data_IF_111081820106
#
_entry.id   IF_111081820106
#
_cell.length_a   1.000
_cell.length_b   1.000
_cell.length_c   1.000
_cell.angle_alpha   90.00
_cell.angle_beta   90.00
_cell.angle_gamma   90.00
#
_symmetry.space_group_name_H-M   'P 1'
#
loop_
_entity.id
_entity.type
_entity.pdbx_description
1 polymer ?
#
# COMPACT_ATOMS: atom_id res chain seq x y z
N UNK A 1 -53.66 9.45 -5.28
CA UNK A 1 -52.94 9.08 -6.00
C UNK A 1 -51.81 8.38 -4.93
N UNK A 2 -51.30 6.94 -4.76
CA UNK A 2 -49.94 6.90 -4.11
C UNK A 2 -48.46 6.87 -4.84
N UNK A 3 -48.21 8.40 -5.38
CA UNK A 3 -47.08 8.15 -6.47
C UNK A 3 -46.44 9.35 -5.35
N UNK A 4 -46.12 9.74 -4.86
CA UNK A 4 -45.19 10.90 -4.16
C UNK A 4 -44.53 10.55 -3.42
N UNK A 5 -43.55 11.84 -2.74
CA UNK A 5 -42.61 12.05 -2.17
C UNK A 5 -43.01 12.03 -0.48
N UNK A 6 -42.44 11.20 0.31
CA UNK A 6 -42.68 10.96 2.17
C UNK A 6 -42.74 9.78 2.47
N UNK A 7 -43.38 9.63 3.60
CA UNK A 7 -43.31 8.42 4.83
C UNK A 7 -44.22 7.36 4.29
N UNK A 8 -45.08 7.48 2.42
CA UNK A 8 -46.21 6.34 2.00
C UNK A 8 -45.72 6.40 0.81
N UNK A 9 -44.37 6.42 0.55
CA UNK A 9 -43.49 5.92 -0.77
C UNK A 9 -44.13 4.55 -1.04
N UNK A 10 -44.27 4.24 -2.33
CA UNK A 10 -44.64 2.87 -3.00
C UNK A 10 -43.54 1.84 -2.31
N UNK A 11 -43.64 0.80 -2.15
CA UNK A 11 -42.52 -0.57 -2.11
C UNK A 11 -41.78 -0.56 -3.10
N UNK A 12 -42.39 -0.48 -4.72
CA UNK A 12 -41.70 -0.78 -5.70
C UNK A 12 -40.47 0.76 -6.17
N UNK A 13 -40.61 1.69 -5.25
CA UNK A 13 -40.17 2.72 -5.74
C UNK A 13 -38.71 2.45 -4.73
N UNK A 14 -38.99 2.59 -3.60
CA UNK A 14 -37.58 1.95 -2.48
C UNK A 14 -36.88 0.78 -3.57
N UNK A 15 -37.64 -0.23 -3.70
CA UNK A 15 -36.98 -1.72 -4.36
C UNK A 15 -35.94 -0.78 -5.86
N UNK A 16 -36.77 0.14 -7.14
CA UNK A 16 -36.45 0.78 -7.81
C UNK A 16 -35.06 1.29 -7.59
N UNK A 17 -34.92 2.35 -6.54
CA UNK A 17 -34.23 2.72 -5.83
C UNK A 17 -32.78 2.35 -5.21
N UNK A 18 -32.79 0.79 -4.71
CA UNK A 18 -31.70 0.28 -4.23
C UNK A 18 -31.06 -0.52 -5.61
N UNK A 19 -32.29 -0.65 -6.17
CA UNK A 19 -31.51 -1.34 -7.29
C UNK A 19 -30.35 -0.36 -8.84
N UNK A 20 -31.06 0.74 -8.37
CA UNK A 20 -30.00 1.72 -9.24
C UNK A 20 -28.98 2.32 -8.82
N UNK A 21 -29.07 1.94 -7.47
CA UNK A 21 -27.56 2.14 -6.41
C UNK A 21 -26.75 0.96 -6.47
N UNK A 22 -27.13 0.15 -6.50
CA UNK A 22 -26.94 -1.29 -7.15
C UNK A 22 -26.22 -1.40 -8.45
N UNK A 23 -26.71 -0.81 -9.26
CA UNK A 23 -26.28 -0.94 -10.61
C UNK A 23 -25.25 0.14 -10.89
N UNK A 24 -25.05 0.86 -10.10
CA UNK A 24 -24.40 2.32 -10.06
C UNK A 24 -22.93 2.07 -9.28
N UNK A 25 -23.24 0.67 -8.40
CA UNK A 25 -22.25 0.60 -7.69
C UNK A 25 -21.03 -0.31 -8.90
N UNK A 26 -21.49 -1.57 -8.90
CA UNK A 26 -21.24 -1.96 -9.90
C UNK A 26 -20.55 -1.54 -11.16
N UNK A 27 -21.24 -0.38 -11.77
CA UNK A 27 -20.47 0.51 -12.59
C UNK A 27 -19.08 1.01 -11.95
N UNK A 28 -19.11 1.56 -10.71
CA UNK A 28 -17.74 2.10 -10.44
C UNK A 28 -16.70 1.52 -10.04
N UNK A 29 -17.13 0.04 -9.50
CA UNK A 29 -16.45 -0.49 -8.79
C UNK A 29 -15.73 -1.70 -9.97
N UNK A 30 -16.29 -1.92 -11.25
CA UNK A 30 -15.95 -2.82 -12.36
C UNK A 30 -15.20 -1.92 -13.46
N UNK A 31 -15.96 -0.32 -13.61
CA UNK A 31 -15.19 0.60 -14.78
C UNK A 31 -14.16 1.63 -14.31
N UNK A 32 -14.11 2.64 -14.94
CA UNK A 32 -13.44 4.14 -15.14
C UNK A 32 -14.45 4.38 -15.84
N UNK A 33 -15.10 5.41 -15.42
CA UNK A 33 -15.36 6.28 -16.22
C UNK A 33 -14.77 7.70 -16.61
N UNK A 34 -14.16 8.15 -17.57
CA UNK A 34 -13.25 8.94 -17.75
C UNK A 34 -14.18 9.66 -18.62
N UNK A 35 -14.18 11.31 -18.30
CA UNK A 35 -15.02 12.57 -19.23
C UNK A 35 -14.04 12.53 -20.08
N UNK A 36 -14.87 13.42 -21.45
CA UNK A 36 -14.12 13.45 -22.67
C UNK A 36 -13.48 14.96 -22.12
N UNK A 37 -12.08 15.17 -22.38
CA UNK A 37 -11.53 16.44 -22.41
C UNK A 37 -11.98 17.68 -22.70
N UNK A 38 -12.75 17.33 -23.86
CA UNK A 38 -13.43 18.21 -24.69
C UNK A 38 -15.35 18.86 -24.88
N UNK A 39 -15.70 17.86 -23.36
CA UNK A 39 -16.91 18.26 -22.92
C UNK A 39 -17.79 19.64 -22.94
N UNK A 40 -18.16 19.71 -23.75
CA UNK A 40 -19.20 20.82 -23.69
C UNK A 40 -20.36 20.75 -22.87
N UNK A 41 -20.86 20.79 -21.83
CA UNK A 41 -22.49 20.24 -21.39
C UNK A 41 -23.29 21.36 -21.70
N UNK A 42 -23.96 21.07 -22.90
CA UNK A 42 -25.58 21.89 -23.32
C UNK A 42 -26.36 21.64 -22.64
N UNK A 43 -27.59 21.99 -21.96
CA UNK A 43 -28.93 21.95 -21.55
C UNK A 43 -29.86 21.99 -22.33
N UNK A 44 -30.67 21.54 -21.74
CA UNK A 44 -32.10 21.49 -22.19
C UNK A 44 -32.97 22.73 -21.48
N UNK A 45 -33.37 23.62 -22.21
CA UNK A 45 -34.53 24.87 -22.21
C UNK A 45 -35.64 24.11 -21.86
N UNK A 46 -35.96 24.90 -20.63
CA UNK A 46 -37.39 24.77 -19.85
C UNK A 46 -37.54 23.57 -18.74
N UNK A 47 -36.41 22.91 -18.82
CA UNK A 47 -36.65 21.76 -17.67
C UNK A 47 -36.36 22.49 -16.59
N UNK A 48 -37.55 22.20 -15.19
CA UNK A 48 -37.03 22.52 -14.16
C UNK A 48 -35.76 21.63 -13.13
N UNK A 49 -35.31 20.61 -14.06
CA UNK A 49 -33.83 20.22 -13.56
C UNK A 49 -33.01 19.96 -14.75
N UNK A 50 -31.71 20.67 -14.00
CA UNK A 50 -30.73 20.64 -15.00
C UNK A 50 -29.93 19.25 -15.72
N UNK A 51 -30.73 18.91 -16.80
CA UNK A 51 -30.76 17.67 -17.75
C UNK A 51 -29.57 18.32 -18.83
N UNK A 52 -28.44 17.04 -19.06
CA UNK A 52 -27.88 18.04 -20.27
C UNK A 52 -28.17 17.23 -21.12
N UNK A 53 -27.86 17.73 -22.59
CA UNK A 53 -28.56 17.02 -24.05
C UNK A 53 -27.65 15.50 -23.84
N UNK A 54 -26.40 16.07 -24.25
CA UNK A 54 -25.60 14.70 -24.20
C UNK A 54 -24.56 14.42 -22.90
N UNK A 55 -24.08 13.68 -22.06
CA UNK A 55 -22.81 13.38 -21.97
C UNK A 55 -21.96 11.97 -22.42
N UNK A 56 -20.89 12.68 -22.93
CA UNK A 56 -20.39 11.07 -23.55
C UNK A 56 -18.62 11.23 -23.06
N UNK A 57 -18.75 10.00 -22.50
CA UNK A 57 -17.85 9.08 -21.71
C UNK A 57 -17.47 8.28 -22.38
N UNK A 58 -15.61 7.98 -22.15
CA UNK A 58 -14.74 6.56 -22.57
C UNK A 58 -15.14 6.20 -21.22
N UNK A 59 -15.63 4.25 -21.08
CA UNK A 59 -15.55 3.62 -20.23
C UNK A 59 -14.22 2.94 -20.13
N UNK A 60 -13.33 2.63 -19.32
CA UNK A 60 -11.94 1.46 -19.15
C UNK A 60 -12.72 0.53 -18.16
N UNK A 61 -12.19 -0.69 -18.23
CA UNK A 61 -12.02 -1.18 -17.61
C UNK A 61 -11.11 -1.12 -16.30
N UNK A 62 -11.88 -1.12 -15.16
CA UNK A 62 -11.00 -0.87 -13.54
C UNK A 62 -10.33 -2.06 -13.50
N UNK A 63 -9.17 -1.89 -13.47
CA UNK A 63 -8.18 -3.50 -13.11
C UNK A 63 -8.44 -3.40 -11.76
N UNK A 64 -9.50 -4.59 -11.71
CA UNK A 64 -9.56 -5.34 -10.79
C UNK A 64 -8.13 -5.47 -9.69
N UNK A 65 -8.37 -5.29 -8.45
CA UNK A 65 -7.38 -5.90 -7.51
C UNK A 65 -7.63 -7.34 -7.61
N UNK A 66 -6.86 -8.43 -7.95
CA UNK A 66 -7.05 -9.65 -8.41
C UNK A 66 -7.41 -9.84 -7.06
N UNK A 67 -9.06 -10.69 -6.55
CA UNK A 67 -9.15 -11.12 -5.54
C UNK A 67 -7.92 -12.30 -5.35
N UNK A 68 -7.12 -12.16 -5.35
CA UNK A 68 -6.27 -13.31 -4.42
C UNK A 68 -6.54 -12.90 -3.36
N UNK A 69 -7.00 -13.98 -2.56
CA UNK A 69 -6.51 -13.74 -1.10
C UNK A 69 -5.09 -14.36 -0.57
N UNK A 70 -4.51 -13.53 -0.86
CA UNK A 70 -3.19 -12.86 -0.83
C UNK A 70 -3.03 -13.50 0.90
N UNK A 71 -3.15 -15.12 0.97
CA UNK A 71 -2.36 -15.57 2.48
C UNK A 71 -1.22 -16.40 1.83
N UNK A 72 -0.89 -16.33 0.72
CA UNK A 72 0.53 -16.86 0.09
C UNK A 72 1.34 -16.20 0.48
N UNK A 73 1.67 -15.52 1.38
CA UNK A 73 2.98 -15.21 1.83
C UNK A 73 2.63 -15.90 3.61
N UNK A 74 1.78 -16.39 4.16
CA UNK A 74 1.85 -17.19 5.29
C UNK A 74 2.47 -18.66 4.60
N UNK A 75 2.46 -19.33 3.58
CA UNK A 75 3.15 -20.44 2.84
C UNK A 75 4.50 -20.09 2.15
N UNK A 76 4.97 -18.75 1.68
CA UNK A 76 6.54 -18.56 1.06
C UNK A 76 6.31 -17.11 1.69
N UNK A 77 8.03 -17.09 1.56
CA UNK A 77 8.19 -15.95 1.99
C UNK A 77 7.76 -14.58 1.23
N UNK A 78 7.40 -13.60 1.90
CA UNK A 78 7.26 -12.30 1.09
C UNK A 78 8.06 -11.68 -0.01
N UNK A 79 8.62 -11.71 -0.18
CA UNK A 79 9.35 -11.88 -1.87
C UNK A 79 9.28 -12.03 -3.02
N UNK A 80 9.31 -14.14 -2.83
CA UNK A 80 9.03 -14.75 -3.60
C UNK A 80 7.35 -14.67 -3.96
N UNK A 81 6.25 -14.46 -3.27
CA UNK A 81 4.76 -14.13 -3.06
C UNK A 81 4.93 -12.56 -4.03
N UNK A 82 5.92 -11.91 -3.53
CA UNK A 82 5.71 -10.44 -4.56
C UNK A 82 6.35 -10.85 -5.68
N UNK A 83 7.13 -11.71 -6.33
CA UNK A 83 7.77 -11.57 -7.71
C UNK A 83 6.70 -12.55 -8.32
N UNK A 84 6.10 -13.69 -7.99
CA UNK A 84 5.09 -14.65 -8.97
C UNK A 84 3.76 -13.59 -8.73
N UNK A 85 3.23 -12.95 -7.89
CA UNK A 85 1.99 -11.95 -8.00
C UNK A 85 2.38 -10.64 -9.23
N UNK A 86 3.72 -10.10 -9.63
CA UNK A 86 4.08 -9.07 -10.66
C UNK A 86 4.16 -9.94 -11.66
N UNK A 87 4.56 -11.02 -11.88
CA UNK A 87 4.59 -12.43 -13.39
C UNK A 87 2.95 -12.44 -13.86
N UNK A 88 2.00 -12.80 -12.70
CA UNK A 88 0.75 -12.46 -13.40
C UNK A 88 0.21 -11.62 -13.45
N UNK A 89 -0.14 -10.93 -12.95
CA UNK A 89 -0.90 -9.26 -12.71
C UNK A 89 0.38 -7.85 -13.30
N UNK A 90 1.42 -8.40 -13.40
CA UNK A 90 2.11 -6.87 -14.45
C UNK A 90 2.39 -6.16 -13.32
N UNK A 91 3.11 -5.28 -13.69
CA UNK A 91 4.01 -4.23 -12.50
C UNK A 91 3.09 -3.50 -11.30
N UNK A 92 1.85 -3.43 -11.48
CA UNK A 92 1.37 -2.22 -10.64
C UNK A 92 -0.17 -3.40 -10.51
N UNK A 93 -0.54 -3.81 -9.95
CA UNK A 93 -1.75 -4.55 -9.13
C UNK A 93 -2.23 -4.30 -7.90
N UNK A 94 -3.34 -4.27 -7.60
CA UNK A 94 -4.15 -4.73 -6.37
C UNK A 94 -3.95 -6.19 -5.71
N UNK A 95 -3.53 -6.30 -4.32
CA UNK A 95 -3.93 -7.52 -3.75
C UNK A 95 -5.19 -7.44 -2.46
N UNK A 96 -5.38 -8.48 -2.13
CA UNK A 96 -6.59 -8.30 -0.81
C UNK A 96 -6.02 -9.21 0.01
N UNK A 97 -5.40 -8.89 1.08
CA UNK A 97 -5.08 -9.63 2.15
C UNK A 97 -6.15 -10.15 3.36
N UNK A 98 -5.89 -10.17 4.54
CA UNK A 98 -7.26 -10.28 5.39
C UNK A 98 -7.48 -9.09 6.24
N UNK A 99 -8.64 -8.30 5.67
CA UNK A 99 -9.11 -7.16 5.67
C UNK A 99 -8.62 -5.67 5.67
N UNK A 100 -7.57 -5.93 4.23
CA UNK A 100 -6.99 -4.78 3.50
C UNK A 100 -6.33 -4.99 2.16
N UNK A 101 -6.79 -3.69 1.27
CA UNK A 101 -6.49 -4.03 0.23
C UNK A 101 -4.79 -3.29 -0.28
N UNK A 102 -3.76 -3.90 -0.69
CA UNK A 102 -2.84 -3.51 -0.60
C UNK A 102 -2.23 -3.28 -2.02
N UNK A 103 -1.36 -2.48 -2.84
CA UNK A 103 -1.13 -1.77 -4.13
C UNK A 103 0.30 -2.73 -3.94
N UNK A 104 0.65 -3.42 -5.38
CA UNK A 104 2.22 -3.95 -5.28
C UNK A 104 2.42 -2.92 -6.53
N UNK A 105 3.45 -2.41 -6.12
CA UNK A 105 3.86 -1.38 -7.52
C UNK A 105 5.73 -1.83 -7.88
N UNK A 106 6.18 -2.26 -8.98
CA UNK A 106 7.39 -2.60 -9.19
C UNK A 106 7.52 -1.35 -10.77
N UNK A 107 7.82 -0.38 -10.62
CA UNK A 107 8.53 1.22 -10.78
C UNK A 107 8.65 1.76 -9.96
N UNK A 108 10.36 1.81 -10.51
CA UNK A 108 11.11 2.55 -9.30
C UNK A 108 10.67 3.97 -9.81
N UNK A 109 10.33 4.56 -11.01
CA UNK A 109 10.29 5.66 -11.37
C UNK A 109 8.72 6.07 -10.10
N UNK A 110 7.73 5.42 -9.92
CA UNK A 110 6.11 6.07 -9.25
C UNK A 110 6.92 5.91 -7.32
N UNK A 111 7.48 4.07 -7.46
CA UNK A 111 8.56 4.01 -6.22
C UNK A 111 9.22 5.39 -5.46
N UNK A 112 9.69 6.11 -5.92
CA UNK A 112 10.58 7.41 -5.58
C UNK A 112 9.26 8.32 -5.33
N UNK A 113 8.37 8.43 -6.32
CA UNK A 113 7.93 10.00 -6.46
C UNK A 113 6.70 9.80 -5.40
N UNK A 114 6.27 8.35 -4.98
CA UNK A 114 5.36 8.20 -3.44
C UNK A 114 6.60 8.11 -2.37
N UNK A 115 7.74 7.27 -2.16
CA UNK A 115 8.10 7.36 -1.24
C UNK A 115 9.07 8.62 -0.74
N UNK A 116 9.36 9.53 -2.17
CA UNK A 116 10.40 11.14 -1.69
C UNK A 116 9.27 12.35 -1.80
N UNK A 117 8.45 12.70 -2.62
CA UNK A 117 7.66 13.48 -2.98
C UNK A 117 6.45 13.72 -2.04
N UNK A 118 5.98 12.39 -2.04
CA UNK A 118 4.52 12.11 -1.53
C UNK A 118 4.15 11.86 -0.25
N UNK A 119 5.62 11.44 0.32
CA UNK A 119 5.86 10.69 1.74
C UNK A 119 4.77 11.15 2.78
N UNK A 120 4.44 12.29 2.82
CA UNK A 120 3.59 13.07 3.72
C UNK A 120 2.11 12.58 3.38
N UNK A 121 1.50 12.03 2.27
CA UNK A 121 0.21 11.95 2.02
C UNK A 121 -0.04 10.07 2.56
N UNK A 122 1.12 9.45 3.24
CA UNK A 122 1.47 7.96 3.32
C UNK A 122 2.29 8.16 4.57
N UNK A 123 1.75 8.77 5.76
CA UNK A 123 2.45 8.96 6.96
C UNK A 123 2.59 7.19 7.96
N UNK A 124 1.60 6.39 7.41
CA UNK A 124 1.71 4.87 8.01
C UNK A 124 2.65 4.24 7.94
N UNK A 125 2.83 3.76 9.06
CA UNK A 125 4.45 2.19 8.44
C UNK A 125 3.92 1.15 9.26
N UNK A 126 4.80 0.24 8.52
CA UNK A 126 4.26 -1.10 8.80
C UNK A 126 4.12 -1.52 10.32
N UNK A 127 4.82 -0.92 10.93
CA UNK A 127 4.56 -1.09 12.73
C UNK A 127 3.10 -1.41 13.23
N UNK A 128 2.36 -1.02 12.32
CA UNK A 128 0.51 -1.09 13.11
C UNK A 128 0.16 -2.65 12.68
N UNK A 129 1.22 -3.66 12.05
CA UNK A 129 0.84 -5.05 11.86
C UNK A 129 1.45 -5.98 13.00
N UNK A 130 2.29 -5.30 13.74
CA UNK A 130 2.97 -6.42 15.23
C UNK A 130 2.57 -5.91 16.31
N UNK A 131 0.81 -5.75 16.24
CA UNK A 131 0.16 -5.35 17.87
C UNK A 131 0.96 -4.44 18.93
N UNK A 132 0.70 -4.12 19.79
CA UNK A 132 1.34 -3.45 21.17
C UNK A 132 2.75 -3.72 21.69
N UNK A 133 3.41 -4.13 20.48
CA UNK A 133 4.72 -4.95 21.54
C UNK A 133 5.66 -3.59 21.08
N UNK A 134 6.81 -3.64 21.81
CA UNK A 134 7.51 -2.33 21.95
C UNK A 134 8.54 -2.11 20.78
N UNK A 135 8.35 -3.46 19.64
CA UNK A 135 9.16 -2.69 18.65
C UNK A 135 8.25 -1.66 17.54
N UNK A 136 6.89 -1.59 18.05
CA UNK A 136 5.95 -1.08 16.90
C UNK A 136 6.51 0.14 17.75
N UNK A 137 6.70 0.69 18.80
CA UNK A 137 7.62 1.99 19.01
C UNK A 137 9.01 2.14 18.30
N UNK A 138 9.50 1.39 17.61
CA UNK A 138 10.53 1.50 17.11
C UNK A 138 10.75 2.79 16.03
N UNK A 139 11.70 3.38 15.81
CA UNK A 139 11.95 4.75 15.06
C UNK A 139 11.53 4.29 13.95
N UNK A 140 11.71 2.62 13.74
CA UNK A 140 11.62 2.34 12.18
C UNK A 140 10.51 1.82 12.01
N UNK A 141 9.31 1.68 12.59
CA UNK A 141 8.27 1.30 12.45
C UNK A 141 6.68 2.10 12.69
N UNK A 142 7.43 2.70 13.42
CA UNK A 142 6.20 4.32 13.86
C UNK A 142 5.92 4.80 12.89
N UNK A 143 4.54 5.19 13.05
CA UNK A 143 4.44 6.34 12.12
C UNK A 143 4.98 7.59 12.17
N UNK A 144 4.67 8.58 10.83
CA UNK A 144 5.93 9.63 10.47
C UNK A 144 4.66 10.67 10.59
N UNK A 145 4.58 10.84 12.55
CA UNK A 145 4.60 11.97 13.02
C UNK A 145 5.47 12.64 13.70
N UNK A 146 4.75 13.28 14.79
CA UNK A 146 5.93 14.34 15.64
C UNK A 146 6.66 13.62 16.53
N UNK A 147 5.99 12.36 17.13
CA UNK A 147 7.31 11.57 18.19
C UNK A 147 8.11 10.83 17.25
N UNK A 148 8.45 10.66 15.92
CA UNK A 148 8.57 10.07 14.70
C UNK A 148 9.95 10.78 14.70
N UNK A 149 9.43 12.56 14.54
CA UNK A 149 10.34 13.19 14.36
C UNK A 149 10.96 13.74 15.12
N UNK A 150 11.00 13.89 16.63
CA UNK A 150 11.26 13.43 17.69
C UNK A 150 12.13 12.66 18.53
N UNK A 151 11.84 11.61 18.20
CA UNK A 151 13.29 10.32 18.70
C UNK A 151 14.14 10.40 17.28
N UNK A 152 13.79 10.97 16.26
CA UNK A 152 14.61 10.98 14.84
C UNK A 152 16.06 12.32 15.48
N UNK A 153 15.30 13.34 15.72
CA UNK A 153 16.30 14.17 16.21
C UNK A 153 17.40 13.55 17.16
N UNK A 154 16.58 13.30 17.94
CA UNK A 154 17.59 12.50 19.46
C UNK A 154 18.55 11.37 18.95
N UNK A 155 18.05 10.55 17.79
CA UNK A 155 18.65 9.42 17.52
C UNK A 155 20.34 9.69 16.39
N UNK A 156 19.52 10.65 15.47
CA UNK A 156 20.45 11.12 14.41
C UNK A 156 22.01 11.04 14.31
N UNK A 157 22.31 12.41 15.83
CA UNK A 157 23.81 12.67 16.41
C UNK A 157 24.39 11.55 16.53
N UNK A 158 24.08 10.09 16.43
CA UNK A 158 24.84 9.16 16.97
C UNK A 158 25.53 8.53 15.91
N UNK A 159 24.72 8.68 15.00
CA UNK A 159 25.46 8.34 13.83
C UNK A 159 25.91 9.04 12.84
N UNK A 160 26.67 10.38 13.35
CA UNK A 160 27.58 11.28 12.47
C UNK A 160 28.85 10.61 11.96
N UNK A 161 29.73 11.14 10.82
CA UNK A 161 30.70 10.58 10.48
C UNK A 161 31.79 10.55 11.52
N UNK A 162 31.95 11.26 12.19
CA UNK A 162 33.04 11.25 13.49
C UNK A 162 32.76 10.40 14.43
N UNK A 163 31.44 9.94 14.91
CA UNK A 163 31.18 8.74 15.94
C UNK A 163 30.81 7.05 14.83
N UNK A 164 30.51 7.35 14.03
CA UNK A 164 30.43 6.22 12.71
C UNK A 164 32.25 5.38 12.61
N UNK A 165 33.00 6.44 12.32
CA UNK A 165 34.30 6.12 12.57
C UNK A 165 35.11 6.13 13.72
N UNK A 166 34.90 6.65 14.96
CA UNK A 166 34.74 5.77 16.50
C UNK A 166 34.23 4.63 16.77
N UNK A 167 33.49 4.07 15.60
CA UNK A 167 33.02 2.82 15.73
C UNK A 167 33.78 1.37 14.96
N UNK A 168 34.52 2.16 14.23
CA UNK A 168 35.57 1.36 13.45
C UNK A 168 36.47 0.13 14.25
N UNK A 169 37.05 1.16 15.17
CA UNK A 169 37.88 0.41 16.52
C UNK A 169 37.73 -0.42 17.06
N UNK A 170 36.07 -0.16 17.91
CA UNK A 170 35.38 -2.07 18.44
C UNK A 170 34.85 -2.78 18.16
N UNK A 171 34.68 -2.20 16.68
CA UNK A 171 33.90 -2.92 15.44
C UNK A 171 34.96 -3.92 14.80
N UNK A 172 36.40 -3.17 14.57
CA UNK A 172 37.36 -4.30 14.26
C UNK A 172 37.75 -5.25 15.12
N UNK A 173 37.91 -5.20 16.82
CA UNK A 173 38.76 -5.70 17.96
C UNK A 173 37.04 -7.22 17.82
N UNK A 174 35.70 -6.76 17.02
CA UNK A 174 35.12 -8.17 17.27
C UNK A 174 35.18 -8.70 15.98
N UNK A 175 35.64 -8.45 15.30
CA UNK A 175 36.07 -8.78 13.51
C UNK A 175 37.00 -9.93 14.14
N UNK A 176 38.08 -9.54 14.56
CA UNK A 176 39.11 -10.34 14.79
C UNK A 176 38.76 -11.19 15.94
N UNK A 177 38.12 -11.11 16.76
CA UNK A 177 37.56 -12.55 17.44
C UNK A 177 36.93 -13.57 16.58
N UNK A 178 36.22 -12.57 15.75
CA UNK A 178 35.74 -13.53 14.57
C UNK A 178 36.01 -14.74 13.40
N UNK A 179 36.59 -13.74 13.35
CA UNK A 179 37.94 -14.40 12.49
C UNK A 179 38.75 -15.55 12.65
N UNK A 180 39.59 -15.20 14.06
CA UNK A 180 39.96 -16.48 14.99
C UNK A 180 38.98 -17.38 15.52
N UNK A 181 38.12 -17.42 15.38
CA UNK A 181 36.67 -18.80 15.19
C UNK A 181 36.58 -19.25 13.95
N UNK A 182 36.75 -18.52 13.22
CA UNK A 182 36.44 -18.98 11.78
C UNK A 182 38.08 -19.71 10.88
N UNK A 183 39.19 -19.25 11.79
CA UNK A 183 39.98 -20.23 10.99
C UNK A 183 39.77 -21.28 11.45
N UNK A 184 39.61 -21.48 12.82
CA UNK A 184 39.56 -23.06 13.41
C UNK A 184 38.81 -23.90 12.93
N UNK A 185 37.50 -23.22 12.11
CA UNK A 185 36.45 -24.38 11.40
C UNK A 185 37.62 -24.30 9.78
N UNK A 186 38.22 -23.43 9.43
CA UNK A 186 38.90 -23.61 7.97
C UNK A 186 39.95 -24.87 8.31
N UNK A 187 40.73 -24.77 9.49
CA UNK A 187 41.31 -25.21 9.94
C UNK A 187 40.77 -27.19 10.05
N UNK A 188 40.04 -27.41 10.54
CA UNK A 188 39.02 -28.76 11.22
C UNK A 188 38.68 -29.23 9.59
N UNK A 189 38.22 -27.79 8.34
CA UNK A 189 37.70 -28.36 7.21
C UNK A 189 36.49 -29.07 7.70
N UNK A 190 35.52 -29.11 8.82
CA UNK A 190 34.07 -29.20 8.62
C UNK A 190 33.26 -27.65 8.45
N UNK A 191 32.13 -28.47 8.02
CA UNK A 191 30.80 -27.75 7.67
C UNK A 191 29.96 -27.00 8.72
N UNK A 192 30.20 -25.90 8.88
CA UNK A 192 29.70 -24.86 9.83
C UNK A 192 28.46 -24.59 9.79
N UNK A 193 27.26 -24.39 10.24
CA UNK A 193 26.24 -23.09 9.98
C UNK A 193 26.65 -21.36 10.37
N UNK A 194 26.70 -20.69 9.80
CA UNK A 194 27.05 -19.13 9.65
C UNK A 194 26.39 -18.26 10.29
N UNK A 195 24.73 -19.35 10.45
CA UNK A 195 23.80 -17.87 10.92
C UNK A 195 23.42 -18.40 12.53
N UNK A 196 24.16 -20.13 13.26
CA UNK A 196 23.91 -19.81 14.24
C UNK A 196 25.62 -19.80 15.24
N UNK A 197 26.38 -19.24 14.67
CA UNK A 197 27.59 -18.35 14.99
C UNK A 197 27.71 -16.65 15.02
#
# INVERSE_FOLDING_TARGET
MPFGVGHRLCVGMRFAQNELRAAVAQLILNYRLIPDPNLKLEYFNGNVILSPRQVMIRIAKRIKASPVPSLGWLTKPLYEFAQEQVKKHGNIHGIYGIGRRALIMEDPKLARELSVKELHKFPDRFGGYLGKTSLVHSLFLMPANEDWKRIRTIVTPAFTSGKLKAMIAPINKILDNFLRNLDKHAESGEMFDVKIY
#
